data_IF_739079407461
#
_entry.id   IF_739079407461
#
_cell.length_a   1.000
_cell.length_b   1.000
_cell.length_c   1.000
_cell.angle_alpha   90.00
_cell.angle_beta   90.00
_cell.angle_gamma   90.00
#
_symmetry.space_group_name_H-M   'P 1'
#
loop_
_entity.id
_entity.type
_entity.pdbx_description
1 polymer ?
#
# COMPACT_ATOMS: atom_id res chain seq x y z
N UNK A 1 -6.60 -2.78 -19.53
CA UNK A 1 -6.52 -3.95 -20.22
C UNK A 1 -5.38 -4.20 -19.07
N UNK A 2 -5.98 -5.58 -18.92
CA UNK A 2 -4.40 -6.30 -18.11
C UNK A 2 -3.58 -7.27 -18.94
N UNK A 3 -2.61 -7.60 -18.97
CA UNK A 3 -2.02 -8.81 -19.49
C UNK A 3 -0.77 -9.59 -18.45
N UNK A 4 -0.81 -10.33 -18.25
CA UNK A 4 0.64 -11.61 -17.53
C UNK A 4 1.05 -12.28 -18.71
N UNK A 5 2.26 -12.16 -19.02
CA UNK A 5 3.05 -13.01 -19.42
C UNK A 5 3.95 -13.76 -18.49
N UNK A 6 4.07 -15.09 -18.93
CA UNK A 6 4.90 -16.10 -18.29
C UNK A 6 6.13 -16.13 -18.62
N UNK A 7 6.87 -15.59 -17.96
CA UNK A 7 8.56 -15.60 -18.60
C UNK A 7 9.44 -17.12 -18.40
N UNK A 8 8.89 -17.69 -17.15
CA UNK A 8 8.83 -19.16 -17.02
C UNK A 8 8.12 -19.98 -16.21
N UNK A 9 7.94 -20.39 -15.06
CA UNK A 9 7.40 -21.56 -14.13
C UNK A 9 7.30 -20.04 -12.76
N UNK A 10 8.56 -19.99 -12.43
CA UNK A 10 8.64 -19.18 -11.48
C UNK A 10 8.65 -17.11 -11.85
N UNK A 11 8.83 -17.07 -13.09
CA UNK A 11 8.56 -15.29 -13.57
C UNK A 11 7.55 -14.86 -14.24
N UNK A 12 6.72 -14.33 -13.65
CA UNK A 12 5.57 -13.31 -14.56
C UNK A 12 6.14 -12.00 -14.79
N UNK A 13 5.93 -11.40 -16.21
CA UNK A 13 5.71 -9.70 -16.48
C UNK A 13 4.43 -9.69 -16.43
N UNK A 14 4.37 -8.73 -15.37
CA UNK A 14 2.80 -7.92 -15.77
C UNK A 14 2.74 -6.72 -16.13
N UNK A 15 1.75 -6.46 -17.18
CA UNK A 15 1.86 -5.73 -17.99
C UNK A 15 0.23 -4.79 -17.81
N UNK A 16 -0.51 -3.38 -17.11
CA UNK A 16 -1.19 -2.58 -17.10
C UNK A 16 -1.38 -1.46 -17.88
N UNK A 17 -1.97 -1.03 -18.84
CA UNK A 17 -2.56 -0.59 -19.44
C UNK A 17 -4.17 -0.01 -18.66
N UNK A 18 -3.95 1.72 -18.44
CA UNK A 18 -5.56 2.42 -18.19
C UNK A 18 -5.92 2.93 -19.03
N UNK A 19 -7.38 4.05 -18.78
CA UNK A 19 -8.30 5.15 -19.66
C UNK A 19 -8.64 5.79 -18.85
N UNK A 20 -8.12 7.34 -18.13
CA UNK A 20 -9.46 7.63 -17.56
C UNK A 20 -10.41 8.28 -18.33
N UNK A 21 -11.54 8.13 -18.98
CA UNK A 21 -12.27 8.31 -19.65
C UNK A 21 -13.49 8.60 -19.02
N UNK A 22 -14.07 9.93 -18.88
CA UNK A 22 -15.12 10.61 -18.80
C UNK A 22 -16.33 10.38 -19.44
N UNK A 23 -17.59 10.13 -19.44
CA UNK A 23 -18.87 10.24 -20.38
C UNK A 23 -19.28 11.62 -20.80
N UNK A 24 -19.34 11.89 -21.94
CA UNK A 24 -19.41 12.72 -22.40
C UNK A 24 -18.94 14.40 -22.70
N UNK A 25 -17.40 13.96 -22.30
CA UNK A 25 -16.56 14.76 -22.13
C UNK A 25 -15.00 14.02 -22.72
N UNK A 26 -14.12 14.79 -23.74
CA UNK A 26 -12.58 14.29 -24.61
C UNK A 26 -12.01 13.55 -23.72
N UNK A 27 -11.94 12.01 -24.10
CA UNK A 27 -12.46 11.35 -25.08
C UNK A 27 -13.77 10.48 -25.40
N UNK A 28 -14.24 10.87 -24.12
CA UNK A 28 -15.54 9.55 -23.88
C UNK A 28 -16.74 10.48 -24.77
N UNK A 29 -16.99 11.32 -25.46
CA UNK A 29 -17.61 12.36 -26.38
C UNK A 29 -17.64 11.43 -27.87
N UNK A 30 -18.84 11.99 -28.84
CA UNK A 30 -18.98 10.90 -29.63
C UNK A 30 -18.19 11.51 -30.83
N UNK A 31 -16.92 10.65 -31.16
CA UNK A 31 -15.81 10.45 -32.17
C UNK A 31 -14.77 10.09 -31.62
N UNK A 32 -14.71 9.79 -30.25
CA UNK A 32 -13.73 9.09 -29.27
C UNK A 32 -12.60 8.96 -29.70
N UNK A 33 -11.99 9.58 -30.23
CA UNK A 33 -10.53 9.15 -30.60
C UNK A 33 -10.04 10.93 -30.14
N UNK A 34 -10.05 10.85 -28.84
CA UNK A 34 -8.80 11.57 -28.21
C UNK A 34 -7.50 11.25 -27.75
N UNK A 35 -7.12 12.07 -27.58
CA UNK A 35 -5.40 11.67 -27.58
C UNK A 35 -4.68 11.63 -26.29
N UNK A 36 -3.62 10.97 -25.65
CA UNK A 36 -2.96 10.68 -24.70
C UNK A 36 -3.73 9.82 -23.57
N UNK A 37 -5.06 9.88 -23.43
CA UNK A 37 -5.59 9.21 -22.59
C UNK A 37 -5.29 7.52 -22.68
N UNK A 38 -4.44 7.12 -22.64
CA UNK A 38 -3.95 5.85 -22.74
C UNK A 38 -2.16 5.73 -21.72
N UNK A 39 -2.42 5.63 -20.16
CA UNK A 39 -1.80 5.57 -19.29
C UNK A 39 -1.49 4.19 -19.07
N UNK A 40 0.16 4.14 -18.79
CA UNK A 40 0.70 2.33 -18.11
C UNK A 40 0.66 2.50 -16.38
N UNK A 41 -0.35 1.55 -16.60
CA UNK A 41 -0.73 1.52 -14.83
C UNK A 41 0.09 0.60 -14.43
N UNK A 42 0.58 -0.79 -14.57
CA UNK A 42 1.44 -1.42 -13.72
C UNK A 42 2.20 -2.21 -14.89
N UNK A 43 3.70 -1.93 -14.59
CA UNK A 43 5.07 -2.81 -15.27
C UNK A 43 5.92 -2.97 -14.30
N UNK A 44 5.78 -4.75 -13.99
CA UNK A 44 6.67 -4.97 -13.28
C UNK A 44 6.93 -6.73 -13.27
N UNK A 45 8.35 -7.09 -12.87
CA UNK A 45 8.48 -8.46 -12.63
C UNK A 45 8.24 -9.07 -11.41
N UNK A 46 7.48 -10.09 -11.25
CA UNK A 46 6.83 -11.17 -10.18
C UNK A 46 7.71 -12.53 -10.34
N UNK A 47 8.47 -12.62 -9.66
CA UNK A 47 9.50 -13.92 -8.92
C UNK A 47 8.48 -14.65 -7.60
N UNK A 48 8.74 -15.88 -8.38
CA UNK A 48 8.27 -17.19 -7.34
C UNK A 48 9.48 -17.80 -6.91
N UNK A 49 10.12 -17.23 -6.05
CA UNK A 49 11.16 -18.37 -5.71
C UNK A 49 10.88 -19.81 -4.35
N UNK A 50 10.58 -20.86 -4.63
CA UNK A 50 10.10 -21.86 -4.10
C UNK A 50 10.89 -22.06 -2.83
N UNK A 51 12.27 -22.34 -2.88
CA UNK A 51 13.47 -22.57 -2.55
C UNK A 51 13.83 -21.73 -1.16
N UNK A 52 12.98 -20.55 -1.20
CA UNK A 52 13.37 -19.19 -0.22
C UNK A 52 11.70 -19.06 0.40
N UNK A 53 10.83 -19.66 -0.43
CA UNK A 53 9.56 -19.65 -0.05
C UNK A 53 9.03 -17.85 -0.29
N UNK A 54 9.56 -17.73 -0.97
CA UNK A 54 9.54 -15.94 -0.91
C UNK A 54 8.75 -15.86 -2.50
N UNK A 55 8.06 -14.79 -2.57
CA UNK A 55 7.43 -14.19 -4.10
C UNK A 55 8.54 -12.96 -3.36
N UNK A 56 8.62 -12.16 -5.04
CA UNK A 56 9.16 -10.70 -5.00
C UNK A 56 8.47 -9.94 -6.11
N UNK A 57 7.69 -8.96 -6.31
CA UNK A 57 7.32 -7.96 -6.81
C UNK A 57 8.35 -6.87 -6.87
N UNK A 58 8.78 -6.29 -8.68
CA UNK A 58 9.94 -5.46 -8.68
C UNK A 58 9.03 -4.69 -9.87
N UNK A 59 8.80 -2.95 -9.60
CA UNK A 59 8.86 -2.11 -10.77
C UNK A 59 7.17 -1.70 -10.18
N UNK A 60 6.26 -1.19 -11.02
CA UNK A 60 5.53 -0.10 -10.98
C UNK A 60 4.31 -1.12 -10.99
N UNK A 61 3.92 -0.72 -10.04
CA UNK A 61 2.75 -2.24 -9.05
C UNK A 61 1.78 -1.57 -8.01
N UNK A 62 1.29 -2.35 -7.61
CA UNK A 62 -0.15 -1.98 -6.45
C UNK A 62 0.65 -2.09 -5.44
N UNK A 63 0.91 -0.99 -4.06
CA UNK A 63 0.97 -0.94 -2.64
C UNK A 63 -0.15 -0.69 -1.79
N UNK A 64 -0.37 -2.00 -0.80
CA UNK A 64 -1.24 -1.94 -0.21
C UNK A 64 -0.62 -1.83 1.27
N UNK A 65 -0.06 -1.24 2.45
CA UNK A 65 0.45 -1.17 3.60
C UNK A 65 -0.75 -0.90 4.46
N UNK A 66 -0.36 -1.21 5.47
CA UNK A 66 -1.18 -0.84 6.78
C UNK A 66 -2.76 -0.95 6.69
N UNK A 67 -3.18 -1.96 5.50
CA UNK A 67 -4.73 -1.89 5.33
C UNK A 67 -4.58 -0.38 4.46
N UNK A 68 -3.84 0.54 3.71
CA UNK A 68 -4.05 1.47 2.91
C UNK A 68 -3.57 2.72 3.49
N UNK A 69 -3.73 2.82 4.96
CA UNK A 69 -2.99 3.80 5.94
C UNK A 69 -1.55 4.53 5.67
N UNK A 70 -0.51 3.31 5.30
CA UNK A 70 1.18 4.18 4.94
C UNK A 70 0.70 4.18 3.33
N UNK A 71 -0.17 3.34 2.56
CA UNK A 71 0.14 3.29 1.29
C UNK A 71 -0.78 2.38 0.56
N UNK A 72 -1.45 3.18 0.14
CA UNK A 72 -3.18 2.41 -0.72
C UNK A 72 -3.17 2.62 -2.37
N UNK A 73 -1.79 2.72 -2.82
CA UNK A 73 -1.40 3.61 -4.62
C UNK A 73 -0.79 2.59 -5.14
N UNK A 74 -0.54 2.80 -6.25
CA UNK A 74 0.23 2.16 -7.49
C UNK A 74 1.68 3.31 -7.50
N UNK A 75 3.12 2.03 -7.17
CA UNK A 75 4.16 3.09 -7.22
C UNK A 75 4.97 2.46 -7.97
N UNK A 76 6.37 2.94 -7.88
CA UNK A 76 7.76 2.28 -8.53
C UNK A 76 7.98 1.68 -6.93
N UNK A 77 8.46 0.29 -6.90
CA UNK A 77 9.52 -0.40 -5.39
C UNK A 77 9.16 -1.99 -6.16
N UNK A 78 9.89 -2.21 -4.90
CA UNK A 78 9.97 -3.85 -4.75
C UNK A 78 9.09 -4.20 -3.27
N UNK A 79 8.48 -5.35 -3.41
CA UNK A 79 7.82 -5.97 -2.17
C UNK A 79 8.07 -7.74 -2.58
N UNK A 80 8.61 -7.61 -1.42
CA UNK A 80 8.14 -8.95 -0.91
C UNK A 80 7.62 -10.06 0.19
N UNK A 81 7.47 -11.21 0.02
CA UNK A 81 6.67 -11.62 0.97
C UNK A 81 6.88 -13.39 1.18
N UNK A 82 7.80 -13.87 2.55
CA UNK A 82 8.70 -14.83 2.83
C UNK A 82 8.12 -15.52 3.88
N UNK A 83 7.46 -17.21 3.40
CA UNK A 83 6.51 -17.43 4.66
C UNK A 83 7.55 -18.46 5.26
N UNK A 84 7.12 -18.38 6.85
CA UNK A 84 7.77 -19.07 7.48
C UNK A 84 6.80 -20.35 7.90
N UNK A 85 6.67 -20.92 7.25
CA UNK A 85 5.58 -22.53 7.41
C UNK A 85 3.99 -21.44 7.04
N UNK A 86 3.31 -22.02 7.84
CA UNK A 86 1.74 -21.42 8.04
C UNK A 86 1.38 -20.08 9.25
N UNK A 87 2.40 -20.11 9.57
CA UNK A 87 2.24 -19.48 11.48
C UNK A 87 2.60 -18.26 10.56
N UNK A 88 3.46 -17.84 9.90
CA UNK A 88 3.82 -16.65 9.85
C UNK A 88 4.59 -16.08 7.98
N UNK A 89 4.49 -14.99 7.97
CA UNK A 89 4.92 -14.61 6.71
C UNK A 89 5.28 -13.01 6.87
N UNK A 90 6.94 -12.68 6.66
CA UNK A 90 7.66 -11.61 6.70
C UNK A 90 7.11 -10.68 5.36
N UNK A 91 6.89 -9.31 5.08
CA UNK A 91 6.94 -8.64 4.13
C UNK A 91 8.46 -7.62 4.28
N UNK A 92 8.54 -7.46 3.12
CA UNK A 92 9.29 -6.46 2.99
C UNK A 92 9.20 -5.65 1.69
N UNK A 93 9.17 -4.06 1.89
CA UNK A 93 8.80 -3.04 1.08
C UNK A 93 9.96 -1.93 1.01
N UNK A 94 9.96 -1.66 0.00
CA UNK A 94 10.98 -0.63 -0.58
C UNK A 94 9.95 -0.05 -1.92
N UNK A 95 9.62 1.74 -1.52
CA UNK A 95 9.01 2.08 -2.78
C UNK A 95 9.85 3.17 -3.00
N UNK A 96 10.58 3.86 -3.81
CA UNK A 96 10.33 5.22 -4.40
C UNK A 96 9.32 6.15 -5.07
N UNK A 97 9.43 6.53 -3.46
CA UNK A 97 7.70 8.02 -3.57
C UNK A 97 8.07 8.90 -4.51
N UNK A 98 9.35 9.57 -4.57
CA UNK A 98 9.67 10.61 -4.97
C UNK A 98 11.12 10.74 -5.93
N UNK A 99 11.29 11.03 -7.13
CA UNK A 99 12.92 10.76 -7.58
C UNK A 99 12.77 12.52 -8.11
N UNK A 100 14.12 12.82 -7.18
CA UNK A 100 14.75 14.28 -7.16
C UNK A 100 14.68 14.34 -8.56
N UNK A 101 14.35 16.04 -9.00
CA UNK A 101 14.24 16.08 -10.66
C UNK A 101 15.70 16.10 -11.18
N UNK A 102 16.21 15.69 -12.03
CA UNK A 102 17.52 15.92 -12.43
C UNK A 102 18.26 17.18 -12.70
N UNK A 103 17.56 17.86 -12.54
CA UNK A 103 18.45 19.69 -12.16
C UNK A 103 17.48 20.15 -11.05
N UNK A 104 17.16 19.56 -10.24
CA UNK A 104 16.49 20.49 -8.77
C UNK A 104 17.40 20.04 -7.38
N UNK A 105 17.42 20.96 -6.40
CA UNK A 105 17.58 20.41 -5.17
C UNK A 105 16.60 19.61 -4.33
N UNK A 106 15.53 19.22 -5.10
CA UNK A 106 14.32 18.42 -4.87
C UNK A 106 15.02 17.00 -4.13
N UNK A 107 15.25 16.70 -2.43
CA UNK A 107 15.93 15.37 -2.42
C UNK A 107 14.92 14.51 -2.86
N UNK A 108 15.40 13.27 -2.73
CA UNK A 108 14.89 11.99 -2.94
C UNK A 108 14.29 11.39 -1.54
N UNK A 109 12.65 10.87 -2.23
CA UNK A 109 11.62 10.19 -1.19
C UNK A 109 11.80 8.82 -1.33
N UNK A 110 12.49 8.50 -0.26
CA UNK A 110 12.23 6.49 -0.24
C UNK A 110 11.58 6.10 1.19
N UNK A 111 10.95 4.98 0.50
CA UNK A 111 9.98 4.57 2.08
C UNK A 111 10.49 3.30 2.11
N UNK A 112 10.86 3.08 3.30
CA UNK A 112 11.27 1.24 3.83
C UNK A 112 9.96 0.46 4.67
N UNK A 113 9.19 -0.78 4.94
CA UNK A 113 8.67 -0.90 5.44
C UNK A 113 9.09 -2.71 5.69
N UNK A 114 8.68 -2.97 6.87
CA UNK A 114 8.63 -4.24 7.45
C UNK A 114 7.16 -4.67 8.17
N UNK A 115 6.72 -5.52 7.44
CA UNK A 115 5.84 -6.21 8.14
C UNK A 115 5.53 -7.91 8.29
N UNK A 116 5.25 -8.35 9.11
CA UNK A 116 5.18 -9.71 9.56
C UNK A 116 3.43 -9.95 10.08
N UNK A 117 2.97 -10.63 9.20
CA UNK A 117 1.90 -11.23 9.80
C UNK A 117 2.00 -12.16 10.22
N UNK A 118 1.09 -12.55 11.47
CA UNK A 118 1.20 -13.85 12.77
C UNK A 118 -0.11 -14.63 12.70
N UNK A 119 -0.54 -15.58 12.07
CA UNK A 119 -1.87 -16.39 12.54
C UNK A 119 -1.74 -16.56 13.62
N UNK A 120 -2.81 -16.21 14.55
CA UNK A 120 -3.21 -16.42 15.77
C UNK A 120 -4.98 -17.34 16.01
N UNK A 121 -4.86 -18.57 15.36
CA UNK A 121 -6.02 -19.10 15.04
C UNK A 121 -7.09 -18.49 13.73
N UNK A 122 -7.99 -17.79 13.91
CA UNK A 122 -8.84 -17.51 13.08
C UNK A 122 -8.53 -15.95 12.45
N UNK A 123 -7.35 -15.84 13.31
CA UNK A 123 -7.07 -13.97 13.15
C UNK A 123 -5.63 -14.13 13.24
N UNK A 124 -5.43 -12.80 11.85
CA UNK A 124 -4.21 -12.87 11.94
C UNK A 124 -3.74 -11.39 12.60
N UNK A 125 -2.39 -11.04 13.36
CA UNK A 125 -1.75 -9.59 13.74
C UNK A 125 -0.98 -9.60 12.62
N UNK A 126 -0.57 -8.35 12.25
CA UNK A 126 0.15 -7.86 11.44
C UNK A 126 0.94 -6.59 11.81
N UNK A 127 1.79 -6.47 12.74
CA UNK A 127 3.12 -5.90 13.09
C UNK A 127 3.79 -5.43 12.02
N UNK A 128 3.86 -3.65 11.91
CA UNK A 128 4.37 -2.95 10.87
C UNK A 128 5.36 -1.94 11.66
N UNK A 129 6.40 -1.28 11.13
CA UNK A 129 7.24 -0.74 11.07
C UNK A 129 7.34 -0.29 9.95
N UNK A 130 7.75 0.70 10.11
CA UNK A 130 8.55 1.41 8.37
C UNK A 130 9.10 3.15 8.22
N UNK A 131 10.02 3.29 7.78
CA UNK A 131 10.14 4.92 7.38
C UNK A 131 9.97 5.62 6.18
N UNK A 132 9.91 6.62 5.70
CA UNK A 132 10.44 7.71 5.09
C UNK A 132 11.50 8.03 5.31
N UNK A 133 12.62 8.64 3.97
CA UNK A 133 13.92 8.89 3.98
C UNK A 133 13.26 10.28 3.08
N UNK A 134 13.50 11.48 3.49
CA UNK A 134 13.46 12.41 2.47
C UNK A 134 15.32 12.80 2.58
N UNK A 135 15.73 13.18 1.58
CA UNK A 135 17.30 13.30 1.54
C UNK A 135 18.39 12.72 2.77
N UNK A 136 19.05 13.65 3.00
CA UNK A 136 20.22 13.39 4.10
C UNK A 136 19.35 13.94 5.73
N UNK A 137 18.42 14.71 6.00
CA UNK A 137 18.29 15.61 7.11
C UNK A 137 16.56 14.57 7.70
N UNK A 138 15.64 14.06 6.74
CA UNK A 138 14.33 13.93 7.52
C UNK A 138 14.00 12.45 6.86
N UNK A 139 13.56 12.09 8.25
CA UNK A 139 13.04 11.00 8.71
C UNK A 139 11.57 10.42 9.04
N UNK A 140 10.69 10.26 8.46
CA UNK A 140 9.09 9.94 9.34
C UNK A 140 9.12 8.93 9.49
N UNK A 141 8.85 8.10 10.68
CA UNK A 141 9.09 6.89 10.90
C UNK A 141 6.73 6.50 11.01
N UNK A 142 7.18 4.83 10.92
CA UNK A 142 5.87 4.64 11.55
C UNK A 142 5.56 3.63 11.97
N UNK A 143 4.55 3.23 12.68
CA UNK A 143 4.84 2.01 13.64
C UNK A 143 3.36 1.75 14.05
N UNK A 144 2.98 0.31 13.79
CA UNK A 144 1.90 0.15 14.28
C UNK A 144 1.06 -1.26 13.95
N UNK A 145 0.08 -1.83 13.85
CA UNK A 145 -0.61 -3.09 13.61
C UNK A 145 -1.84 -3.34 12.86
N UNK A 146 -2.15 -3.85 11.53
CA UNK A 146 -3.51 -4.73 11.31
C UNK A 146 -3.99 -5.91 12.23
N UNK A 147 -5.30 -5.95 12.19
CA UNK A 147 -5.77 -7.27 12.68
C UNK A 147 -6.88 -7.49 11.79
N UNK A 148 -6.79 -8.90 11.33
CA UNK A 148 -8.02 -8.78 10.38
C UNK A 148 -8.30 -10.56 10.98
N UNK A 149 -9.53 -10.72 10.79
CA UNK A 149 -10.03 -12.59 10.89
C UNK A 149 -11.26 -12.97 11.14
N UNK A 150 -11.78 -13.93 11.36
CA UNK A 150 -12.70 -14.40 11.53
C UNK A 150 -13.36 -14.54 12.88
N UNK A 151 -14.91 -13.81 13.27
CA UNK A 151 -15.23 -13.82 14.63
C UNK A 151 -16.14 -15.00 15.04
N UNK A 152 -16.69 -15.45 13.90
CA UNK A 152 -17.21 -16.42 13.90
C UNK A 152 -17.73 -16.87 12.36
N UNK A 153 -18.59 -17.97 12.02
CA UNK A 153 -18.57 -18.34 10.59
C UNK A 153 -19.29 -17.45 9.71
N UNK A 154 -20.00 -16.41 10.41
CA UNK A 154 -20.48 -15.28 9.31
C UNK A 154 -19.77 -14.19 9.34
N UNK A 155 -19.36 -13.75 10.55
CA UNK A 155 -18.73 -12.34 10.91
C UNK A 155 -17.37 -12.14 10.84
N UNK A 156 -17.01 -11.39 10.22
CA UNK A 156 -15.58 -10.82 9.85
C UNK A 156 -14.56 -9.22 10.18
N UNK A 157 -13.63 -9.14 11.42
CA UNK A 157 -13.10 -8.17 11.99
C UNK A 157 -11.90 -7.98 11.00
N UNK A 158 -11.81 -6.39 11.32
CA UNK A 158 -10.39 -5.75 10.56
C UNK A 158 -10.01 -4.67 11.54
N UNK A 159 -9.18 -4.16 12.10
CA UNK A 159 -8.63 -3.13 12.50
C UNK A 159 -7.39 -2.75 12.40
N UNK A 160 -7.10 -1.59 12.20
CA UNK A 160 -5.69 -0.99 11.60
C UNK A 160 -5.54 -0.17 12.81
N UNK A 161 -4.69 0.29 13.20
CA UNK A 161 -3.74 1.41 14.10
C UNK A 161 -2.37 1.70 14.10
N UNK A 162 -2.20 2.71 13.40
CA UNK A 162 -0.86 3.63 12.91
C UNK A 162 -0.43 4.43 13.67
N UNK A 163 0.59 4.62 14.14
CA UNK A 163 0.76 5.84 14.38
C UNK A 163 2.77 6.34 13.95
N UNK A 164 2.98 7.69 13.09
CA UNK A 164 3.50 8.30 12.73
C UNK A 164 4.27 9.27 13.82
N UNK A 165 5.68 9.71 13.52
CA UNK A 165 6.58 10.38 14.30
C UNK A 165 7.75 10.84 13.48
N UNK A 166 8.29 11.39 14.00
CA UNK A 166 9.50 12.55 13.34
C UNK A 166 10.22 13.53 13.06
N UNK A 167 10.66 14.09 12.29
CA UNK A 167 11.24 15.49 11.53
C UNK A 167 10.64 15.33 10.11
N UNK A 168 9.79 16.33 9.87
CA UNK A 168 9.77 16.87 8.25
C UNK A 168 10.26 17.87 7.35
N UNK A 169 11.39 18.49 7.13
CA UNK A 169 11.55 19.40 6.75
C UNK A 169 11.56 20.27 7.28
N UNK A 170 12.14 20.54 8.65
CA UNK A 170 12.27 21.11 9.80
C UNK A 170 10.28 21.67 10.25
N UNK A 171 9.49 21.03 10.32
CA UNK A 171 8.69 21.21 11.38
C UNK A 171 8.69 19.89 12.02
N UNK A 172 9.07 20.09 13.31
CA UNK A 172 8.89 19.33 14.16
C UNK A 172 7.43 19.26 15.18
N UNK A 173 7.27 17.55 15.30
CA UNK A 173 5.80 17.13 15.94
C UNK A 173 5.28 16.63 14.44
N UNK A 174 5.76 15.76 13.48
CA UNK A 174 4.81 15.27 12.57
C UNK A 174 4.04 13.78 13.40
N UNK A 175 3.39 14.12 14.56
CA UNK A 175 2.76 13.14 15.04
C UNK A 175 1.33 12.74 14.98
N UNK A 176 1.11 11.70 13.99
CA UNK A 176 -0.18 11.49 13.44
C UNK A 176 -0.34 10.34 14.17
N UNK A 177 -1.78 9.80 14.44
CA UNK A 177 -2.58 8.47 14.84
C UNK A 177 -3.78 8.14 13.63
N UNK A 178 -3.97 7.40 12.84
CA UNK A 178 -4.64 6.63 12.24
C UNK A 178 -4.98 5.44 12.79
N UNK A 179 -6.72 5.27 12.90
CA UNK A 179 -7.43 4.19 13.31
C UNK A 179 -8.75 3.83 12.55
N UNK A 180 -9.13 2.71 12.53
CA UNK A 180 -9.79 1.96 11.81
C UNK A 180 -10.07 0.64 12.56
N UNK A 181 -11.25 0.61 12.45
CA UNK A 181 -12.08 -0.81 12.76
C UNK A 181 -13.48 -1.08 11.97
N UNK A 182 -13.53 -1.97 11.83
CA UNK A 182 -14.54 -2.68 10.73
C UNK A 182 -15.32 -4.00 10.81
N UNK A 183 -16.53 -4.03 11.34
CA UNK A 183 -17.48 -5.39 11.71
C UNK A 183 -18.10 -5.91 10.22
N UNK A 184 -18.08 -6.73 9.52
CA UNK A 184 -18.51 -6.96 8.79
C UNK A 184 -19.15 -8.65 8.88
N UNK A 185 -20.75 -8.75 8.38
CA UNK A 185 -21.40 -9.60 9.05
C UNK A 185 -22.12 -10.30 7.86
N UNK A 186 -22.00 -11.53 7.21
CA UNK A 186 -22.88 -12.40 6.01
C UNK A 186 -24.42 -12.44 6.70
N UNK A 187 -25.45 -12.43 6.42
CA UNK A 187 -26.77 -12.52 6.67
C UNK A 187 -27.19 -13.58 5.64
N UNK A 188 -27.17 -14.31 4.95
CA UNK A 188 -28.16 -14.68 4.11
C UNK A 188 -27.36 -14.69 2.84
N UNK A 189 -28.01 -14.10 2.07
CA UNK A 189 -27.41 -13.54 0.92
C UNK A 189 -27.28 -11.75 1.13
N UNK A 190 -27.47 -11.10 2.38
CA UNK A 190 -26.66 -9.79 2.06
C UNK A 190 -25.94 -9.71 3.25
N UNK A 191 -25.17 -8.87 2.88
CA UNK A 191 -23.39 -8.29 3.71
C UNK A 191 -24.35 -6.98 4.67
N UNK A 192 -23.75 -7.18 6.06
CA UNK A 192 -23.70 -5.64 6.63
C UNK A 192 -22.41 -5.63 6.53
N UNK A 193 -22.19 -4.35 6.67
CA UNK A 193 -20.85 -3.50 7.63
C UNK A 193 -21.32 -2.36 8.75
N UNK A 194 -20.51 -2.53 9.35
CA UNK A 194 -19.99 -1.29 10.51
C UNK A 194 -18.21 -0.86 10.92
N UNK A 195 -18.05 0.17 10.25
CA UNK A 195 -17.06 0.54 9.67
C UNK A 195 -17.00 2.16 10.22
N UNK A 196 -15.78 2.41 11.29
CA UNK A 196 -15.54 3.58 11.16
C UNK A 196 -14.04 3.58 11.15
N UNK A 197 -13.16 4.81 10.65
CA UNK A 197 -11.77 5.63 10.80
C UNK A 197 -11.85 6.61 11.35
N UNK A 198 -10.32 7.17 12.14
CA UNK A 198 -10.28 8.04 12.41
C UNK A 198 -8.55 8.74 11.82
N UNK A 199 -8.86 9.86 11.70
CA UNK A 199 -7.09 9.73 11.64
C UNK A 199 -6.80 11.91 11.58
N UNK A 200 -5.75 11.94 12.88
CA UNK A 200 -5.44 12.99 13.25
C UNK A 200 -4.25 13.12 13.94
N UNK A 201 -4.42 14.81 14.54
CA UNK A 201 -2.46 15.21 15.03
C UNK A 201 -2.96 15.69 16.43
N UNK A 202 -2.36 15.63 16.86
CA UNK A 202 -2.24 16.33 18.39
C UNK A 202 -1.57 17.75 18.44
N UNK A 203 -1.10 18.25 17.29
CA UNK A 203 -0.24 19.22 17.51
C UNK A 203 -0.86 20.67 16.64
N UNK A 204 -1.83 20.72 16.12
CA UNK A 204 -1.44 21.77 14.98
C UNK A 204 -1.39 21.72 13.65
N UNK A 205 -0.36 20.55 13.57
CA UNK A 205 1.07 21.05 12.96
C UNK A 205 1.15 20.46 11.49
N UNK A 206 0.04 20.21 10.50
CA UNK A 206 -0.42 19.92 9.45
C UNK A 206 -0.05 18.27 9.16
N UNK A 207 0.15 17.29 10.20
CA UNK A 207 0.44 16.22 10.59
C UNK A 207 -0.17 15.11 9.81
N UNK A 208 -0.49 15.59 8.88
CA UNK A 208 -1.49 14.81 7.89
C UNK A 208 -0.40 13.32 7.52
N UNK A 209 -1.18 12.25 7.68
CA UNK A 209 -1.08 10.93 6.86
C UNK A 209 -0.96 11.69 5.21
N UNK A 210 -0.33 11.64 4.76
CA UNK A 210 -0.11 12.29 3.23
C UNK A 210 -1.13 11.44 2.35
N UNK A 211 -2.32 12.23 1.85
CA UNK A 211 -3.16 11.93 1.43
C UNK A 211 -2.39 11.85 -0.08
N UNK A 212 -1.98 10.50 -0.50
CA UNK A 212 -1.37 9.71 -2.60
C UNK A 212 -2.25 10.70 -3.34
N UNK A 213 -2.79 11.26 -3.41
CA UNK A 213 -3.91 11.97 -4.76
C UNK A 213 -2.73 12.99 -5.71
#
# INVERSE_FOLDING_TARGET
MWTEVAADENVKAVFALESDIAWGTDPGDIGTDGKGNLEVKHVYLDFNLPSLKTNVKAGAQYFKIANGFIAGDDAIGIQTATKFGDAAALKLYWVKAVEGGVNVTSDDIDFYGAQVDLKAGPMTVSPILAWTRNGKNTDIYFGGFDLAGKLGENTKLAVTLIKNWGDNLGVQNVDGLAAYAGVFQKMGSADVSLEGAWIGDDGRANGQFVDGS
#
